data_IF_546802310685
#
_entry.id   IF_546802310685
#
_cell.length_a   1.000
_cell.length_b   1.000
_cell.length_c   1.000
_cell.angle_alpha   90.00
_cell.angle_beta   90.00
_cell.angle_gamma   90.00
#
_symmetry.space_group_name_H-M   'P 1'
#
loop_
_entity.id
_entity.type
_entity.pdbx_description
1 polymer ?
#
# COMPACT_ATOMS: atom_id res chain seq x y z
N UNK A 1 18.20 0.95 -1.07
CA UNK A 1 17.58 2.09 -0.92
C UNK A 1 18.77 2.87 -0.21
N UNK A 2 18.46 3.95 -1.02
CA UNK A 2 19.94 4.75 -0.50
C UNK A 2 19.45 5.56 0.98
N UNK A 3 20.29 5.49 1.97
CA UNK A 3 20.40 5.19 3.53
C UNK A 3 19.69 7.26 4.00
N UNK A 4 20.43 7.72 2.89
CA UNK A 4 20.33 8.67 3.19
C UNK A 4 18.63 9.08 2.66
N UNK A 5 18.31 8.89 1.87
CA UNK A 5 16.84 8.74 1.89
C UNK A 5 15.60 7.80 2.87
N UNK A 6 16.32 7.26 3.25
CA UNK A 6 15.64 6.40 4.14
C UNK A 6 15.69 7.39 5.75
N UNK A 7 16.93 7.99 6.01
CA UNK A 7 17.37 9.09 7.12
C UNK A 7 15.90 10.17 6.96
N UNK A 8 16.54 10.94 5.65
CA UNK A 8 15.37 12.01 5.55
C UNK A 8 13.86 11.47 5.54
N UNK A 9 13.43 10.20 5.06
CA UNK A 9 12.15 10.38 5.40
C UNK A 9 11.44 9.98 6.59
N UNK A 10 12.72 9.21 8.11
CA UNK A 10 12.69 8.92 8.83
C UNK A 10 12.43 10.11 9.90
N UNK A 11 13.12 10.81 9.73
CA UNK A 11 13.22 12.58 9.73
C UNK A 11 11.93 13.34 9.81
N UNK A 12 11.24 13.16 8.74
CA UNK A 12 9.93 13.54 8.38
C UNK A 12 9.16 12.87 8.92
N UNK A 13 8.67 11.87 9.23
CA UNK A 13 7.80 10.58 10.21
C UNK A 13 8.44 10.65 11.77
N UNK A 14 9.18 11.09 12.57
CA UNK A 14 9.25 11.99 13.65
C UNK A 14 8.50 12.94 13.95
N UNK A 15 8.56 13.68 13.34
CA UNK A 15 7.84 15.41 13.38
C UNK A 15 6.72 14.87 14.02
N UNK A 16 6.09 14.27 13.97
CA UNK A 16 4.26 13.90 14.35
C UNK A 16 4.07 12.81 15.26
N UNK A 17 5.56 12.25 15.78
CA UNK A 17 5.35 11.14 17.03
C UNK A 17 5.35 11.84 18.05
N UNK A 18 4.90 11.53 19.23
CA UNK A 18 4.82 12.22 20.26
C UNK A 18 5.35 11.01 21.70
N UNK A 19 4.53 9.90 20.61
CA UNK A 19 4.32 8.79 22.12
C UNK A 19 4.86 7.54 21.55
N UNK A 20 5.65 6.25 21.93
CA UNK A 20 5.29 4.55 21.50
C UNK A 20 3.85 4.14 20.89
N UNK A 21 3.14 4.68 21.45
CA UNK A 21 1.88 4.28 20.64
C UNK A 21 1.78 5.02 19.49
N UNK A 22 1.94 5.85 18.99
CA UNK A 22 2.03 6.97 17.77
C UNK A 22 2.92 6.01 16.83
N UNK A 23 3.82 5.81 17.16
CA UNK A 23 5.24 4.83 16.50
C UNK A 23 4.68 3.41 16.17
N UNK A 24 3.37 3.20 17.55
CA UNK A 24 2.90 1.58 16.81
C UNK A 24 1.56 1.27 16.26
N UNK A 25 1.12 3.44 15.76
CA UNK A 25 -0.02 3.30 14.91
C UNK A 25 0.58 3.62 13.62
N UNK A 26 1.66 3.69 13.17
CA UNK A 26 2.57 3.88 12.47
C UNK A 26 2.61 2.76 11.44
N UNK A 27 3.92 2.39 12.56
CA UNK A 27 3.85 0.95 11.96
C UNK A 27 2.69 0.38 11.32
N UNK A 28 1.94 0.23 11.72
CA UNK A 28 0.23 -0.94 11.74
C UNK A 28 -0.05 -0.14 9.79
N UNK A 29 -0.22 1.39 9.92
CA UNK A 29 -0.14 1.98 8.96
C UNK A 29 0.83 1.85 7.54
N UNK A 30 2.29 1.75 7.59
CA UNK A 30 3.08 1.43 6.97
C UNK A 30 3.27 -0.13 6.38
N UNK A 31 2.82 -0.96 7.42
CA UNK A 31 2.27 -2.22 6.84
C UNK A 31 1.18 -2.79 5.71
N UNK A 32 -0.02 -1.95 5.80
CA UNK A 32 -1.13 -1.54 5.46
C UNK A 32 -0.87 -1.39 4.46
N UNK A 33 -0.68 -0.36 4.08
CA UNK A 33 -0.14 0.24 2.64
C UNK A 33 1.38 -0.52 2.01
N UNK A 34 2.14 -0.67 2.44
CA UNK A 34 2.88 -1.61 1.64
C UNK A 34 2.07 -3.22 1.29
N UNK A 35 1.22 -3.54 1.96
CA UNK A 35 0.50 -4.85 1.75
C UNK A 35 -0.43 -4.70 0.98
N UNK A 36 -1.50 -3.26 1.09
CA UNK A 36 -2.08 -3.22 -0.10
C UNK A 36 -1.77 -2.12 -1.40
N UNK A 37 -0.04 -1.58 -1.33
CA UNK A 37 1.00 -1.76 -2.79
C UNK A 37 0.86 -2.92 -3.29
N UNK A 38 1.57 -4.01 -2.89
CA UNK A 38 1.73 -5.43 -3.53
C UNK A 38 0.46 -5.58 -3.82
N UNK A 39 -0.35 -6.04 -3.27
CA UNK A 39 -1.42 -6.59 -3.73
C UNK A 39 -2.21 -5.69 -5.12
N UNK A 40 -2.13 -4.62 -5.27
CA UNK A 40 -2.90 -4.10 -6.04
C UNK A 40 -2.01 -3.99 -7.31
N UNK A 41 -0.34 -4.17 -7.31
CA UNK A 41 0.61 -4.89 -8.11
C UNK A 41 0.41 -5.57 -8.89
N UNK A 42 0.35 -7.14 -8.26
CA UNK A 42 -0.15 -8.27 -8.42
C UNK A 42 -1.44 -8.70 -9.43
N UNK A 43 -2.96 -7.59 -8.97
CA UNK A 43 -4.28 -7.72 -9.42
C UNK A 43 -3.84 -7.18 -10.66
N UNK A 44 -2.81 -5.73 -10.60
CA UNK A 44 -2.53 -5.40 -12.29
C UNK A 44 -2.00 -6.23 -13.30
N UNK A 45 -0.87 -6.91 -13.08
CA UNK A 45 -0.39 -8.53 -13.65
C UNK A 45 -1.64 -9.06 -14.21
N UNK A 46 -2.32 -9.74 -12.87
CA UNK A 46 -3.01 -10.98 -13.02
C UNK A 46 -3.62 -10.50 -14.48
N UNK A 47 -4.38 -9.26 -14.27
CA UNK A 47 -5.29 -9.09 -14.82
C UNK A 47 -4.93 -8.54 -16.45
N UNK A 48 -4.14 -8.13 -16.19
CA UNK A 48 -2.76 -7.49 -17.58
C UNK A 48 -3.09 -6.66 -17.71
N UNK A 49 -3.99 -5.29 -16.67
CA UNK A 49 -4.22 -3.67 -17.18
C UNK A 49 -4.68 -3.23 -16.09
N UNK A 50 -4.01 -1.84 -16.00
CA UNK A 50 -4.14 -1.12 -14.58
C UNK A 50 -5.39 -0.62 -14.33
N UNK A 51 -5.55 -0.11 -13.07
CA UNK A 51 -7.24 -0.12 -12.61
C UNK A 51 -8.07 1.21 -13.25
N UNK A 52 -9.07 1.43 -13.98
CA UNK A 52 -9.64 1.82 -15.43
C UNK A 52 -9.01 2.64 -16.53
N UNK A 53 -7.70 1.44 -16.69
CA UNK A 53 -7.49 1.26 -18.18
C UNK A 53 -8.15 0.61 -19.36
N UNK A 54 -8.35 1.63 -20.79
CA UNK A 54 -9.09 1.26 -21.41
C UNK A 54 -9.09 -0.42 -21.98
N UNK A 55 -7.94 -0.87 -21.97
CA UNK A 55 -7.55 -2.08 -21.96
C UNK A 55 -8.79 -3.70 -21.52
N UNK A 56 -8.93 -3.02 -20.59
CA UNK A 56 -9.74 -3.46 -19.05
C UNK A 56 -11.33 -3.52 -19.76
N UNK A 57 -11.45 -3.00 -21.23
CA UNK A 57 -13.57 -3.15 -21.67
C UNK A 57 -13.59 -4.16 -22.35
N UNK A 58 -14.07 -4.79 -22.07
CA UNK A 58 -14.73 -5.69 -22.57
C UNK A 58 -13.80 -7.03 -22.34
N UNK A 59 -12.74 -7.41 -21.73
CA UNK A 59 -12.39 -8.78 -21.06
C UNK A 59 -12.80 -9.54 -20.76
N UNK A 60 -14.49 -9.60 -19.83
CA UNK A 60 -14.96 -10.38 -19.46
C UNK A 60 -14.67 -10.36 -17.73
N UNK A 61 -13.21 -10.38 -17.50
CA UNK A 61 -13.10 -9.85 -16.57
C UNK A 61 -12.54 -8.77 -15.78
N UNK A 62 -13.45 -8.29 -14.87
CA UNK A 62 -13.47 -6.57 -14.41
C UNK A 62 -12.83 -6.69 -12.88
N UNK A 63 -12.74 -5.79 -12.36
CA UNK A 63 -12.28 -4.89 -10.97
C UNK A 63 -13.64 -5.16 -10.83
N UNK A 64 -13.92 -5.72 -9.72
CA UNK A 64 -15.05 -6.00 -8.57
C UNK A 64 -15.22 -4.97 -7.29
N UNK A 65 -14.19 -3.71 -7.23
CA UNK A 65 -14.64 -3.18 -5.77
C UNK A 65 -13.36 -3.74 -5.03
N UNK A 66 -13.70 -3.96 -3.66
CA UNK A 66 -12.17 -3.87 -2.46
C UNK A 66 -12.97 -4.95 -1.49
N UNK A 67 -12.54 -5.89 -0.58
CA UNK A 67 -12.70 -6.89 0.16
C UNK A 67 -11.44 -6.41 1.71
N UNK A 68 -12.71 -6.22 2.98
CA UNK A 68 -11.51 -5.76 4.05
C UNK A 68 -10.99 -6.60 4.42
N UNK A 69 -9.96 -6.91 5.07
CA UNK A 69 -9.50 -8.07 5.71
C UNK A 69 -8.90 -7.62 7.02
N UNK A 70 -9.28 -7.96 8.30
CA UNK A 70 -8.52 -7.74 9.01
C UNK A 70 -7.37 -8.84 9.28
N UNK A 71 -5.39 -8.20 8.75
CA UNK A 71 -4.39 -8.76 8.98
C UNK A 71 -4.22 -9.19 10.50
N UNK A 72 -3.84 -10.32 10.96
CA UNK A 72 -2.86 -10.56 12.29
C UNK A 72 -1.83 -10.54 11.93
N UNK A 73 -0.88 -10.24 13.28
CA UNK A 73 0.35 -9.71 12.93
C UNK A 73 0.88 -9.66 14.57
#
# INVERSE_FOLDING_TARGET
>A
MDQDKLKALAAELAKDIKSEKDLGTLTQQLIKLTVETALNAEMDEHLGYEKHAPQGRGTGNNRNGYSTKRLKG
#
